data_IF_774753511813
#
_entry.id   IF_774753511813
#
_cell.length_a   1.000
_cell.length_b   1.000
_cell.length_c   1.000
_cell.angle_alpha   90.00
_cell.angle_beta   90.00
_cell.angle_gamma   90.00
#
_symmetry.space_group_name_H-M   'P 1'
#
loop_
_entity.id
_entity.type
_entity.pdbx_description
1 polymer ?
#
# COMPACT_ATOMS: atom_id res chain seq x y z
N UNK A 1 18.52 -28.02 9.69
CA UNK A 1 17.29 -27.09 10.49
C UNK A 1 17.88 -25.74 9.13
N UNK A 2 17.44 -25.51 8.05
CA UNK A 2 17.46 -24.92 7.14
C UNK A 2 15.82 -24.23 6.61
N UNK A 3 16.34 -23.31 5.68
CA UNK A 3 15.36 -22.37 4.48
C UNK A 3 14.19 -21.75 5.70
N UNK A 4 14.67 -21.04 6.41
CA UNK A 4 13.71 -19.34 5.93
C UNK A 4 14.79 -18.17 5.84
N UNK A 5 15.66 -18.40 5.64
CA UNK A 5 16.49 -17.03 4.61
C UNK A 5 15.71 -17.12 3.10
N UNK A 6 14.47 -16.81 3.05
CA UNK A 6 13.62 -16.79 1.87
C UNK A 6 13.99 -16.05 0.80
N UNK A 7 15.57 -16.30 -0.25
CA UNK A 7 15.87 -15.10 -0.88
C UNK A 7 14.28 -14.37 -1.43
N UNK A 8 14.26 -13.73 -2.09
CA UNK A 8 13.38 -12.73 -2.84
C UNK A 8 13.49 -13.65 -4.33
N UNK A 9 12.25 -14.39 -4.65
CA UNK A 9 12.29 -15.08 -5.79
C UNK A 9 12.28 -13.96 -7.01
N UNK A 10 13.17 -13.92 -7.90
CA UNK A 10 13.03 -12.89 -9.13
C UNK A 10 13.07 -11.80 -8.38
N UNK A 11 14.10 -10.93 -7.58
CA UNK A 11 13.83 -9.63 -7.22
C UNK A 11 15.02 -8.28 -7.79
N UNK A 12 14.67 -9.31 -9.58
CA UNK A 12 14.95 -7.54 -10.46
C UNK A 12 13.48 -7.25 -10.40
N UNK A 13 12.15 -8.33 -10.24
CA UNK A 13 10.75 -7.28 -9.97
C UNK A 13 10.66 -6.48 -9.39
N UNK A 14 11.61 -6.02 -8.58
CA UNK A 14 11.59 -5.20 -7.39
C UNK A 14 11.78 -3.71 -8.25
N UNK A 15 12.66 -3.90 -9.40
CA UNK A 15 12.12 -2.67 -10.48
C UNK A 15 11.38 -2.09 -11.05
N UNK A 16 10.04 -3.23 -11.19
CA UNK A 16 9.55 -2.55 -11.86
C UNK A 16 7.96 -2.09 -10.76
N UNK A 17 8.03 -2.20 -9.60
CA UNK A 17 7.16 -1.08 -8.71
C UNK A 17 7.65 -0.05 -8.27
N UNK A 18 7.01 1.24 -8.84
CA UNK A 18 7.08 2.34 -7.98
C UNK A 18 7.41 2.42 -6.99
N UNK A 19 7.81 3.45 -6.27
CA UNK A 19 7.65 3.91 -4.95
C UNK A 19 6.28 4.36 -4.78
N UNK A 20 5.88 4.01 -3.62
CA UNK A 20 4.42 4.28 -2.92
C UNK A 20 4.31 5.80 -2.63
N UNK A 21 3.92 6.32 -2.85
CA UNK A 21 3.20 8.00 -3.12
C UNK A 21 1.72 8.34 -2.68
N UNK A 22 1.34 9.41 -2.24
CA UNK A 22 -0.09 9.75 -1.71
C UNK A 22 -0.88 9.49 -2.80
N UNK A 23 -0.42 9.66 -4.09
CA UNK A 23 -1.56 9.68 -4.87
C UNK A 23 -1.89 8.19 -5.92
N UNK A 24 -0.37 7.11 -5.73
CA UNK A 24 -0.57 6.14 -6.35
C UNK A 24 -1.08 4.70 -6.05
N UNK A 25 -1.96 5.09 -4.71
CA UNK A 25 -1.46 4.03 -3.25
C UNK A 25 -2.39 2.62 -3.75
N UNK A 26 -3.75 3.21 -4.84
CA UNK A 26 -3.96 1.74 -5.03
C UNK A 26 -3.36 1.19 -6.23
N UNK A 27 -2.89 1.68 -7.27
CA UNK A 27 -1.93 1.41 -8.40
C UNK A 27 -0.97 0.81 -7.88
N UNK A 28 -0.23 0.98 -7.02
CA UNK A 28 0.55 0.53 -6.43
C UNK A 28 0.98 -0.74 -5.58
N UNK A 29 -0.37 -0.79 -5.18
CA UNK A 29 -0.72 -2.67 -4.52
C UNK A 29 -1.17 -3.62 -5.65
N UNK A 30 -2.59 -2.75 -6.39
CA UNK A 30 -2.22 -3.47 -7.85
C UNK A 30 -1.05 -4.25 -8.47
N UNK A 31 0.11 -3.18 -8.64
CA UNK A 31 1.34 -3.62 -9.34
C UNK A 31 1.69 -4.39 -8.54
N UNK A 32 2.14 -4.36 -7.09
CA UNK A 32 2.71 -4.93 -6.45
C UNK A 32 2.13 -6.71 -6.25
N UNK A 33 0.67 -6.58 -6.10
CA UNK A 33 0.08 -8.07 -6.35
C UNK A 33 0.48 -8.43 -7.78
N UNK A 34 0.43 -8.05 -7.91
CA UNK A 34 0.90 -8.85 -10.09
C UNK A 34 1.64 -9.17 -10.17
N UNK A 35 2.73 -8.39 -9.88
CA UNK A 35 4.17 -8.69 -9.62
C UNK A 35 4.68 -9.90 -8.84
N UNK A 36 4.14 -9.66 -7.41
CA UNK A 36 4.07 -11.26 -6.70
C UNK A 36 4.00 -12.25 -7.31
N UNK A 37 2.64 -12.65 -7.82
CA UNK A 37 2.14 -13.52 -8.87
C UNK A 37 3.29 -14.14 -9.89
N UNK A 38 3.60 -13.26 -10.34
CA UNK A 38 4.77 -13.76 -10.93
C UNK A 38 6.47 -13.88 -10.30
N UNK A 39 6.50 -13.39 -9.27
CA UNK A 39 7.68 -13.50 -8.43
C UNK A 39 7.06 -14.79 -7.56
N UNK A 40 6.41 -15.30 -7.71
CA UNK A 40 5.79 -15.98 -6.02
C UNK A 40 6.01 -16.11 -4.74
N UNK A 41 5.73 -14.12 -4.79
CA UNK A 41 6.31 -13.84 -3.37
C UNK A 41 4.67 -14.45 -2.31
N UNK A 42 6.07 -14.00 -0.76
CA UNK A 42 5.35 -14.77 0.18
C UNK A 42 4.14 -13.54 0.90
N UNK A 43 3.35 -13.62 1.51
CA UNK A 43 2.54 -12.23 2.29
C UNK A 43 3.77 -11.73 3.05
N UNK A 44 4.88 -12.55 3.49
CA UNK A 44 5.71 -11.72 4.81
C UNK A 44 6.50 -11.08 3.86
N UNK A 45 6.80 -11.24 2.76
CA UNK A 45 7.88 -10.75 1.71
C UNK A 45 7.16 -9.44 0.91
N UNK A 46 5.42 -9.72 0.93
CA UNK A 46 4.58 -8.40 0.16
C UNK A 46 4.76 -7.13 1.29
N UNK A 47 4.47 -7.57 2.52
CA UNK A 47 4.52 -6.77 3.22
C UNK A 47 5.79 -5.50 3.72
N UNK A 48 7.07 -6.69 3.82
CA UNK A 48 8.15 -6.29 3.37
C UNK A 48 8.64 -5.21 2.49
N UNK A 49 8.33 -5.89 1.22
CA UNK A 49 8.57 -4.84 0.22
C UNK A 49 7.42 -3.35 -0.01
N UNK A 50 6.60 -3.80 0.62
CA UNK A 50 5.62 -2.79 0.67
C UNK A 50 6.30 -1.52 1.77
N UNK A 51 6.50 -1.77 3.01
CA UNK A 51 7.06 -0.88 3.90
C UNK A 51 8.39 -0.28 3.40
N UNK A 52 9.14 -1.26 2.55
CA UNK A 52 11.05 -1.18 1.90
C UNK A 52 10.17 0.30 0.66
N UNK A 53 9.33 0.07 0.15
CA UNK A 53 9.16 0.94 -1.19
C UNK A 53 7.89 2.66 -0.98
N UNK A 54 7.72 2.47 0.32
CA UNK A 54 7.46 3.99 1.45
C UNK A 54 8.37 4.69 1.21
N UNK A 55 8.06 5.78 0.90
CA UNK A 55 8.79 7.39 0.57
C UNK A 55 7.68 8.24 1.10
N UNK A 56 8.49 9.51 1.53
CA UNK A 56 8.10 10.77 2.34
C UNK A 56 6.57 10.45 3.23
N UNK A 57 5.98 11.03 2.87
CA UNK A 57 4.80 11.00 4.08
C UNK A 57 4.10 9.65 4.50
N UNK A 58 3.93 8.64 3.64
CA UNK A 58 3.48 7.55 3.63
C UNK A 58 4.81 6.24 4.90
N UNK A 59 6.26 6.85 4.85
CA UNK A 59 7.06 6.52 5.70
C UNK A 59 6.79 6.90 6.82
N UNK A 60 6.83 8.52 6.88
CA UNK A 60 6.79 8.68 8.56
C UNK A 60 5.15 7.90 9.29
N UNK A 61 4.20 8.13 8.28
CA UNK A 61 2.68 7.22 9.20
C UNK A 61 3.19 6.10 9.38
N UNK A 62 3.96 5.01 8.31
CA UNK A 62 4.12 3.97 8.94
C UNK A 62 4.65 3.44 10.30
N UNK A 63 5.86 4.87 10.03
CA UNK A 63 7.31 4.42 11.12
C UNK A 63 6.45 5.22 12.88
N UNK A 64 5.07 6.23 12.12
CA UNK A 64 4.21 6.35 13.93
C UNK A 64 3.21 5.77 14.25
N UNK A 65 2.31 5.37 13.31
CA UNK A 65 0.98 4.41 13.34
C UNK A 65 1.06 3.03 13.57
N UNK A 66 2.47 2.44 12.72
CA UNK A 66 2.26 1.04 12.38
C UNK A 66 3.32 -0.06 12.58
N UNK A 67 4.18 0.60 12.65
CA UNK A 67 6.09 0.49 13.02
C UNK A 67 5.67 -0.41 14.53
N UNK A 68 5.99 -1.06 15.08
CA UNK A 68 5.76 -2.47 15.82
C UNK A 68 4.74 -2.77 16.05
N UNK A 69 3.78 -3.16 15.36
CA UNK A 69 2.72 -4.00 14.95
C UNK A 69 2.94 -4.91 14.22
N UNK A 70 2.99 -5.91 14.99
CA UNK A 70 3.12 -7.37 13.73
C UNK A 70 2.00 -7.69 12.71
N UNK A 71 2.03 -6.75 11.73
CA UNK A 71 0.67 -6.37 10.69
C UNK A 71 0.99 -7.37 9.60
N UNK A 72 0.21 -8.03 9.78
CA UNK A 72 -0.25 -9.23 8.14
C UNK A 72 0.18 -7.86 7.04
N UNK A 73 -0.12 -8.70 5.52
CA UNK A 73 0.03 -7.47 4.43
C UNK A 73 -1.38 -7.00 3.93
N UNK A 74 -3.03 -7.93 4.56
CA UNK A 74 -4.00 -7.29 4.53
C UNK A 74 -4.39 -5.89 5.23
N UNK A 75 -4.03 -6.01 6.38
CA UNK A 75 -4.42 -4.98 7.37
C UNK A 75 -3.17 -3.82 7.22
N UNK A 76 -2.68 -4.14 6.84
CA UNK A 76 -1.11 -3.12 6.64
C UNK A 76 -1.74 -2.43 4.96
N UNK A 77 -2.13 -2.93 3.97
CA UNK A 77 -3.07 -2.60 2.49
C UNK A 77 -3.78 -1.62 3.02
N UNK A 78 -4.92 -2.23 3.92
CA UNK A 78 -6.30 -1.27 4.21
C UNK A 78 -5.89 -0.24 4.91
N UNK A 79 -4.89 -0.05 5.82
CA UNK A 79 -4.54 1.19 6.38
C UNK A 79 -3.81 2.04 5.57
N UNK A 80 -3.37 1.82 4.91
CA UNK A 80 -2.23 2.43 3.92
C UNK A 80 -3.21 3.04 2.75
N UNK A 81 -4.22 2.56 2.19
CA UNK A 81 -5.40 2.74 1.10
C UNK A 81 -5.94 3.69 1.92
N UNK A 82 -6.72 3.40 3.03
CA UNK A 82 -7.52 4.18 4.15
C UNK A 82 -6.99 5.68 4.27
N UNK A 83 -5.69 5.67 4.58
CA UNK A 83 -5.00 6.98 4.53
C UNK A 83 -4.34 7.63 3.60
N UNK A 84 -4.15 7.15 2.44
CA UNK A 84 -3.58 7.80 1.23
C UNK A 84 -4.83 7.32 0.14
N UNK A 85 -6.05 7.13 0.01
CA UNK A 85 -6.41 7.01 -1.05
C UNK A 85 -7.59 8.27 -0.89
N UNK A 86 -7.56 9.01 -1.87
CA UNK A 86 -8.27 10.07 -1.96
C UNK A 86 -9.99 10.36 -1.16
N UNK A 87 -10.02 11.04 0.00
CA UNK A 87 -11.48 10.98 0.36
C UNK A 87 -12.27 10.80 -0.46
N UNK A 88 -13.43 10.18 -0.96
CA UNK A 88 -14.20 9.92 -1.88
C UNK A 88 -15.24 11.14 -0.82
N UNK A 89 -15.40 12.64 -0.94
CA UNK A 89 -15.40 13.38 -0.46
C UNK A 89 -17.09 13.18 -0.37
N UNK A 90 -17.57 12.65 0.07
CA UNK A 90 -19.52 12.46 0.37
C UNK A 90 -20.23 13.74 0.87
N UNK A 91 -19.09 14.71 1.32
CA UNK A 91 -19.65 16.11 1.47
C UNK A 91 -19.58 17.51 0.31
N UNK A 92 -18.31 17.19 -0.66
CA UNK A 92 -18.65 17.19 -1.74
C UNK A 92 -20.20 17.43 -2.31
N UNK A 93 -20.46 15.87 -2.75
CA UNK A 93 -21.65 15.77 -3.15
C UNK A 93 -22.96 16.46 -2.56
N UNK A 94 -23.09 16.82 -1.08
CA UNK A 94 -24.23 17.07 -0.97
C UNK A 94 -23.81 18.86 -0.91
N UNK A 95 -23.09 19.46 -0.68
CA UNK A 95 -22.77 21.16 -1.55
C UNK A 95 -22.71 21.11 -2.97
N UNK A 96 -23.49 20.34 -4.02
CA UNK A 96 -23.96 20.46 -5.13
C UNK A 96 -25.38 20.54 -5.63
N UNK A 97 -26.15 19.85 -4.85
CA UNK A 97 -27.34 19.65 -4.60
C UNK A 97 -28.44 20.99 -4.08
N UNK A 98 -27.32 21.79 -3.46
CA UNK A 98 -28.39 22.80 -2.15
C UNK A 98 -28.79 23.99 -2.49
N UNK A 99 -28.64 24.52 -4.19
CA UNK A 99 -29.27 25.43 -4.65
C UNK A 99 -30.24 25.29 -5.71
N UNK A 100 -31.19 24.58 -5.55
CA UNK A 100 -32.74 25.01 -5.92
C UNK A 100 -33.61 25.21 -4.96
N UNK A 101 -33.54 26.98 -5.65
CA UNK A 101 -34.90 27.69 -4.18
C UNK A 101 -35.71 26.95 -5.10
N UNK A 102 -36.76 26.82 -3.70
CA UNK A 102 -37.85 26.94 -3.29
C UNK A 102 -38.78 28.15 -2.35
#
# INVERSE_FOLDING_TARGET
>A
MADEDKILSNPCLLSSIRSFNDENAEEFFTVLENTALLGNWSEIQLSAITTLKLEGRARRFFEASLKGKNLRYQPLKARLIAQFSKPVNFASTVRNYGSVTL
#
